data_IF_769157216474
#
_entry.id   IF_769157216474
#
_cell.length_a   1.000
_cell.length_b   1.000
_cell.length_c   1.000
_cell.angle_alpha   90.00
_cell.angle_beta   90.00
_cell.angle_gamma   90.00
#
_symmetry.space_group_name_H-M   'P 1'
#
loop_
_entity.id
_entity.type
_entity.pdbx_description
1 polymer ?
#
# COMPACT_ATOMS: atom_id res chain seq x y z
N UNK A 1 5.44 -0.05 6.30
CA UNK A 1 4.53 -1.19 5.95
C UNK A 1 3.46 -0.05 6.86
N UNK A 2 2.18 -0.03 6.78
CA UNK A 2 1.04 0.15 7.68
C UNK A 2 -0.40 -0.45 7.58
N UNK A 3 -1.04 -0.57 8.55
CA UNK A 3 -1.95 -1.67 8.95
C UNK A 3 -3.24 -0.36 7.85
N UNK A 4 -4.10 -1.33 7.45
CA UNK A 4 -5.19 -0.70 6.84
C UNK A 4 -6.61 -1.21 7.17
N UNK A 5 -7.62 -0.66 7.43
CA UNK A 5 -8.94 -1.22 7.45
C UNK A 5 -8.85 -2.56 6.70
N UNK A 6 -9.63 -3.72 7.38
CA UNK A 6 -9.67 -4.78 6.18
C UNK A 6 -10.11 -4.71 5.15
N UNK A 7 -9.76 -5.02 3.88
CA UNK A 7 -10.32 -4.91 2.33
C UNK A 7 -10.68 -6.58 1.96
N UNK A 8 -11.70 -6.82 1.47
CA UNK A 8 -11.95 -8.08 0.47
C UNK A 8 -11.46 -7.77 -0.90
N UNK A 9 -10.69 -8.64 -1.39
CA UNK A 9 -10.28 -8.60 -2.91
C UNK A 9 -10.31 -10.15 -3.82
N UNK A 10 -11.07 -10.12 -4.24
CA UNK A 10 -11.71 -10.89 -5.34
C UNK A 10 -10.65 -11.20 -6.40
N UNK A 11 -10.06 -12.45 -6.30
CA UNK A 11 -8.49 -12.52 -7.09
C UNK A 11 -8.75 -14.21 -7.23
N UNK A 12 -8.57 -14.25 -9.09
CA UNK A 12 -8.61 -16.05 -9.31
C UNK A 12 -9.50 -16.88 -8.63
N UNK A 13 -10.86 -16.18 -8.58
CA UNK A 13 -12.09 -17.15 -7.78
C UNK A 13 -12.53 -17.32 -6.38
N UNK A 14 -11.45 -16.56 -5.74
CA UNK A 14 -11.13 -16.77 -4.15
C UNK A 14 -11.27 -15.06 -3.48
N UNK A 15 -12.03 -14.96 -2.43
CA UNK A 15 -11.79 -13.58 -1.52
C UNK A 15 -10.86 -13.83 -0.81
N UNK A 16 -10.13 -13.12 -0.69
CA UNK A 16 -8.67 -12.72 0.13
C UNK A 16 -8.79 -11.43 0.56
N UNK A 17 -8.49 -11.21 2.53
CA UNK A 17 -8.66 -10.24 2.88
C UNK A 17 -7.08 -9.48 3.08
N UNK A 18 -7.19 -8.57 2.65
CA UNK A 18 -5.54 -7.59 2.72
C UNK A 18 -6.23 -6.45 3.86
N UNK A 19 -4.96 -6.76 5.19
CA UNK A 19 -5.25 -5.51 6.21
C UNK A 19 -3.65 -4.86 6.27
N UNK A 20 -2.86 -4.89 5.32
CA UNK A 20 -1.45 -4.22 5.48
C UNK A 20 -1.23 -3.66 4.22
N UNK A 21 -0.34 -2.60 4.40
CA UNK A 21 0.01 -1.69 3.25
C UNK A 21 1.48 -1.53 3.07
N UNK A 22 2.15 -2.17 1.88
CA UNK A 22 3.40 -1.68 1.79
C UNK A 22 3.71 -1.08 0.98
N UNK A 23 4.75 0.12 1.22
CA UNK A 23 5.25 1.00 0.10
C UNK A 23 6.87 0.86 -0.10
N UNK A 24 7.25 0.81 -1.35
CA UNK A 24 8.90 1.33 -1.63
C UNK A 24 8.55 2.47 -2.55
N UNK A 25 9.23 3.35 -2.63
CA UNK A 25 9.58 4.24 -3.98
C UNK A 25 10.47 3.66 -4.29
N UNK A 26 10.34 3.66 -6.19
CA UNK A 26 10.69 2.52 -6.92
C UNK A 26 11.36 3.81 -8.36
N UNK A 27 10.86 5.01 -8.33
CA UNK A 27 11.58 5.71 -9.54
C UNK A 27 10.64 7.16 -8.64
N UNK A 28 11.87 8.33 -8.97
CA UNK A 28 11.58 9.76 -8.16
C UNK A 28 12.18 10.50 -9.54
N UNK A 29 11.55 11.77 -10.07
CA UNK A 29 12.33 12.43 -11.05
C UNK A 29 12.60 13.79 -10.48
N UNK A 30 12.08 14.08 -8.95
CA UNK A 30 12.40 15.42 -8.34
C UNK A 30 12.04 16.08 -8.84
N UNK A 31 11.06 16.66 -9.62
CA UNK A 31 10.40 17.53 -10.29
C UNK A 31 9.01 17.41 -9.87
N UNK A 32 8.12 16.80 -10.23
CA UNK A 32 6.66 16.38 -10.49
C UNK A 32 5.98 15.10 -10.40
N UNK A 33 7.09 13.76 -10.72
CA UNK A 33 6.52 12.61 -10.60
C UNK A 33 7.35 11.38 -9.45
N UNK A 34 6.48 10.58 -9.05
CA UNK A 34 7.45 9.51 -8.04
C UNK A 34 6.23 8.21 -8.68
N UNK A 35 7.02 7.84 -8.85
CA UNK A 35 6.66 5.67 -8.90
C UNK A 35 6.82 5.01 -7.03
N UNK A 36 5.52 4.35 -6.42
CA UNK A 36 6.09 3.69 -6.05
C UNK A 36 5.10 2.11 -6.58
N UNK A 37 6.06 1.21 -5.54
CA UNK A 37 5.54 -0.30 -5.85
C UNK A 37 4.83 -0.33 -4.92
N UNK A 38 3.63 -0.41 -4.27
CA UNK A 38 2.71 -0.93 -3.32
C UNK A 38 2.16 -2.84 -3.10
N UNK A 39 1.85 -3.03 -2.09
CA UNK A 39 1.78 -4.13 -1.52
C UNK A 39 0.93 -4.53 -0.66
N UNK A 40 -0.14 -4.77 -1.06
CA UNK A 40 -1.31 -5.55 -0.20
C UNK A 40 -0.97 -6.67 0.71
N UNK A 41 -0.92 -7.28 1.99
CA UNK A 41 -0.72 -8.12 2.20
C UNK A 41 -1.63 -8.20 3.14
N UNK A 42 -2.30 -9.85 3.32
CA UNK A 42 -2.65 -10.52 4.60
C UNK A 42 -1.94 -10.87 5.23
N UNK A 43 -2.05 -10.04 6.53
CA UNK A 43 -1.40 -9.95 7.77
C UNK A 43 -2.07 -11.20 8.99
N UNK A 44 -1.86 -12.39 9.54
CA UNK A 44 -2.45 -13.14 10.29
C UNK A 44 -1.05 -13.81 11.30
N UNK A 45 -1.80 -14.05 12.60
CA UNK A 45 -1.17 -15.27 13.70
C UNK A 45 -1.19 -16.41 13.04
N UNK A 46 -0.28 -17.46 12.79
CA UNK A 46 -0.37 -18.87 12.64
C UNK A 46 -1.00 -19.37 13.88
N UNK A 47 -0.91 -20.73 13.73
CA UNK A 47 -0.85 -21.81 14.76
C UNK A 47 0.03 -21.95 15.93
N UNK A 48 1.03 -21.53 15.21
CA UNK A 48 2.79 -21.25 15.94
C UNK A 48 3.14 -20.10 16.67
N UNK A 49 2.11 -19.20 16.77
CA UNK A 49 2.26 -18.15 17.12
C UNK A 49 3.10 -16.97 16.39
N UNK A 50 2.99 -17.23 15.24
CA UNK A 50 4.16 -16.02 14.67
C UNK A 50 3.27 -15.38 13.32
N UNK A 51 3.48 -14.32 13.18
CA UNK A 51 2.99 -13.19 12.05
C UNK A 51 3.36 -13.92 11.23
N UNK A 52 2.58 -14.13 10.01
CA UNK A 52 2.61 -14.31 8.50
C UNK A 52 2.06 -13.09 8.30
N UNK A 53 2.91 -13.20 6.67
CA UNK A 53 2.17 -12.37 5.72
C UNK A 53 1.96 -12.70 4.09
N UNK A 54 0.85 -12.77 3.83
CA UNK A 54 0.98 -13.53 2.83
C UNK A 54 0.24 -11.78 1.52
N UNK A 55 1.04 -12.29 0.15
CA UNK A 55 1.06 -11.06 -0.63
C UNK A 55 -0.29 -11.31 -1.37
N UNK A 56 -1.00 -10.05 -1.40
CA UNK A 56 -2.39 -10.79 -2.50
C UNK A 56 -2.25 -9.33 -2.97
N UNK A 57 -1.38 -8.23 -3.33
CA UNK A 57 -0.95 -7.40 -4.79
C UNK A 57 -0.10 -6.97 -4.63
N UNK A 58 0.26 -7.28 -5.83
CA UNK A 58 2.31 -6.40 -5.64
C UNK A 58 1.87 -5.51 -7.52
N UNK A 59 1.61 -4.06 -7.20
CA UNK A 59 2.10 -3.48 -8.16
C UNK A 59 1.97 -2.17 -7.89
N UNK A 60 2.00 -0.72 -9.18
CA UNK A 60 2.54 0.18 -8.71
C UNK A 60 1.62 1.42 -9.03
N UNK A 61 2.00 2.37 -8.43
CA UNK A 61 0.80 3.25 -8.32
C UNK A 61 1.95 5.06 -8.43
N UNK A 62 1.28 5.33 -9.20
CA UNK A 62 1.99 6.60 -9.78
C UNK A 62 1.26 8.13 -9.03
N UNK A 63 2.12 9.18 -8.20
CA UNK A 63 2.06 10.11 -7.59
C UNK A 63 2.43 10.97 -8.87
N UNK A 64 1.88 12.31 -9.33
CA UNK A 64 1.90 13.14 -9.94
C UNK A 64 1.08 14.74 -9.80
N UNK A 65 1.58 15.66 -10.24
CA UNK A 65 1.47 16.89 -10.20
C UNK A 65 0.68 17.70 -8.71
N UNK A 66 -0.35 17.93 -8.40
CA UNK A 66 -0.48 18.05 -7.31
C UNK A 66 -0.01 17.59 -6.26
N UNK A 67 -0.52 15.62 -6.49
CA UNK A 67 -0.45 15.01 -4.86
C UNK A 67 1.04 15.13 -4.86
N UNK A 68 1.57 15.38 -6.19
CA UNK A 68 3.46 14.98 -5.86
C UNK A 68 4.06 16.55 -5.18
N UNK A 69 3.50 17.09 -5.31
CA UNK A 69 3.86 18.76 -5.12
C UNK A 69 3.44 18.87 -3.37
N UNK A 70 2.20 18.16 -3.15
CA UNK A 70 1.69 17.81 -1.89
C UNK A 70 2.78 17.14 -0.75
N UNK A 71 3.28 16.10 -1.25
CA UNK A 71 4.21 15.00 -0.74
C UNK A 71 5.58 15.64 -0.11
N UNK A 72 6.11 15.61 0.93
CA UNK A 72 6.87 16.35 1.57
C UNK A 72 8.26 15.53 1.33
N UNK A 73 8.49 13.89 0.54
CA UNK A 73 9.04 13.21 0.85
C UNK A 73 8.86 12.26 1.76
N UNK A 74 8.39 12.67 2.93
CA UNK A 74 7.70 11.75 4.36
C UNK A 74 7.30 10.61 3.94
N UNK A 75 7.12 9.57 4.48
CA UNK A 75 6.83 8.52 4.80
C UNK A 75 5.56 8.20 5.33
N UNK A 76 5.55 9.12 6.00
CA UNK A 76 3.67 9.30 6.54
C UNK A 76 3.01 9.52 5.35
N UNK A 77 3.75 10.41 4.93
CA UNK A 77 2.53 11.24 3.90
C UNK A 77 2.45 10.83 2.52
N UNK A 78 3.31 9.98 1.95
CA UNK A 78 3.53 8.56 1.16
C UNK A 78 2.34 7.80 1.53
N UNK A 79 2.31 7.13 2.73
CA UNK A 79 1.09 6.15 2.90
C UNK A 79 -0.59 7.11 2.57
N UNK A 80 -0.24 8.04 3.12
CA UNK A 80 -1.36 8.80 3.33
C UNK A 80 -2.33 8.96 2.22
N UNK A 81 -0.97 9.06 1.34
CA UNK A 81 -1.20 10.02 -0.39
C UNK A 81 -1.86 8.67 -1.53
N UNK A 82 -0.96 7.61 -0.46
CA UNK A 82 -1.24 6.22 -1.98
C UNK A 82 -2.48 5.18 -0.84
N UNK A 83 -2.78 5.47 0.37
CA UNK A 83 -3.60 4.97 0.76
C UNK A 83 -5.49 5.79 0.20
N UNK A 84 -5.28 7.23 0.36
CA UNK A 84 -6.50 7.84 -0.29
C UNK A 84 -6.70 7.61 -2.31
N UNK A 85 -5.14 7.49 -2.61
CA UNK A 85 -5.42 7.13 -4.57
C UNK A 85 -6.22 5.60 -4.04
N UNK A 86 -5.43 4.52 -3.86
CA UNK A 86 -6.15 3.25 -3.90
C UNK A 86 -8.05 2.90 -3.01
N UNK A 87 -8.36 4.27 -2.33
CA UNK A 87 -9.71 3.99 -2.09
C UNK A 87 -9.21 3.16 -0.62
N UNK A 88 -8.27 3.10 -0.23
CA UNK A 88 -7.66 2.29 1.53
C UNK A 88 -7.71 3.47 3.06
N UNK A 89 -8.48 2.70 4.01
CA UNK A 89 -8.45 3.69 5.08
C UNK A 89 -7.26 2.76 5.80
N UNK A 90 -6.30 3.89 6.47
CA UNK A 90 -5.28 3.93 7.15
C UNK A 90 -5.85 3.58 8.84
N UNK A 91 -5.57 1.99 9.05
CA UNK A 91 -5.46 2.04 10.80
C UNK A 91 -5.23 2.54 11.90
#
# INVERSE_FOLDING_TARGET
>A
MKQIQPIHIWINGNNITANTLSLTLVNDNLKDKAVFNYQLFNQYIDVNNMTQLELVVDNNIIIEGVEYSTWNGGNNEAYTLCSTKLNLTLA
#
